data_IF_341564438502
#
_entry.id   IF_341564438502
#
_cell.length_a   1.000
_cell.length_b   1.000
_cell.length_c   1.000
_cell.angle_alpha   90.00
_cell.angle_beta   90.00
_cell.angle_gamma   90.00
#
_symmetry.space_group_name_H-M   'P 1'
#
loop_
_entity.id
_entity.type
_entity.pdbx_description
1 polymer ?
#
# COMPACT_ATOMS: atom_id res chain seq x y z
N UNK A 1 -6.50 6.41 10.20
CA UNK A 1 -5.97 4.87 9.73
C UNK A 1 -6.05 4.50 8.33
N UNK A 2 -4.58 3.64 8.32
CA UNK A 2 -4.39 2.98 7.26
C UNK A 2 -3.92 1.48 6.95
N UNK A 3 -4.03 0.96 5.99
CA UNK A 3 -3.73 -0.56 6.01
C UNK A 3 -3.20 -0.97 5.00
N UNK A 4 -1.84 -1.91 4.66
CA UNK A 4 -1.78 -2.98 3.97
C UNK A 4 -1.52 -4.07 3.98
N UNK A 5 -2.57 -5.31 3.59
CA UNK A 5 -2.29 -6.42 4.15
C UNK A 5 -2.57 -7.86 3.16
N UNK A 6 -2.08 -8.69 2.89
CA UNK A 6 -2.23 -9.42 2.12
C UNK A 6 -1.26 -10.84 2.50
N UNK A 7 -1.12 -11.83 1.87
CA UNK A 7 -0.72 -13.00 2.19
C UNK A 7 0.79 -13.44 1.90
N UNK A 8 1.52 -12.17 1.14
CA UNK A 8 3.10 -12.38 0.91
C UNK A 8 3.24 -12.31 -0.16
N UNK A 9 4.71 -12.21 -0.95
CA UNK A 9 4.78 -12.20 -2.39
C UNK A 9 4.69 -13.81 -3.00
N UNK A 10 5.09 -14.72 -2.28
CA UNK A 10 5.10 -16.13 -2.45
C UNK A 10 4.57 -16.85 -3.14
N UNK A 11 2.93 -16.12 -3.28
CA UNK A 11 1.88 -17.12 -3.96
C UNK A 11 1.76 -16.58 -5.58
N UNK A 12 2.65 -15.43 -6.02
CA UNK A 12 2.47 -15.03 -7.29
C UNK A 12 4.08 -14.20 -7.78
N UNK A 13 5.20 -14.93 -6.94
CA UNK A 13 6.61 -14.32 -7.46
C UNK A 13 7.37 -15.68 -7.14
N UNK A 14 8.00 -15.63 -8.28
CA UNK A 14 8.93 -17.17 -8.39
C UNK A 14 10.15 -17.14 -7.71
N UNK A 15 10.72 -16.03 -7.31
CA UNK A 15 11.76 -16.20 -6.26
C UNK A 15 11.60 -14.76 -5.50
N UNK A 16 10.48 -15.45 -4.22
CA UNK A 16 10.19 -14.82 -3.43
C UNK A 16 11.25 -14.06 -2.26
N UNK A 17 12.23 -14.78 -2.50
CA UNK A 17 13.31 -14.97 -1.19
C UNK A 17 13.70 -13.61 -0.65
N UNK A 18 13.83 -12.57 -1.62
CA UNK A 18 14.28 -11.40 -1.16
C UNK A 18 13.43 -10.41 -0.51
N UNK A 19 11.90 -10.46 -0.46
CA UNK A 19 10.58 -10.20 0.34
C UNK A 19 10.88 -10.72 1.81
N UNK A 20 11.80 -11.78 2.12
CA UNK A 20 11.33 -11.96 3.36
C UNK A 20 12.88 -11.79 3.93
N UNK A 21 14.04 -11.31 3.24
CA UNK A 21 15.58 -11.49 3.84
C UNK A 21 15.72 -10.28 4.91
N UNK A 22 16.58 -10.62 6.06
CA UNK A 22 16.73 -9.99 6.99
C UNK A 22 17.19 -8.53 6.37
N UNK A 23 16.68 -7.58 6.76
CA UNK A 23 17.47 -5.91 6.76
C UNK A 23 17.13 -5.40 5.58
N UNK A 24 16.37 -6.56 4.19
CA UNK A 24 16.13 -6.10 2.91
C UNK A 24 14.60 -5.98 2.61
N UNK A 25 13.70 -6.77 3.35
CA UNK A 25 12.09 -7.21 3.20
C UNK A 25 11.46 -6.77 4.19
N UNK A 26 10.37 -7.04 4.19
CA UNK A 26 8.80 -7.23 4.67
C UNK A 26 8.61 -6.22 3.88
N UNK A 27 6.84 -6.08 4.97
CA UNK A 27 5.71 -5.27 4.33
C UNK A 27 6.37 -3.82 4.82
N UNK A 28 6.89 -3.23 5.26
CA UNK A 28 7.61 -1.77 5.66
C UNK A 28 8.73 -1.50 4.70
N UNK A 29 9.48 -2.20 3.93
CA UNK A 29 10.38 -1.56 2.97
C UNK A 29 9.94 -2.13 1.91
N UNK A 30 8.84 -2.93 1.43
CA UNK A 30 8.38 -3.33 0.17
C UNK A 30 7.14 -2.03 0.10
N UNK A 31 6.06 -2.18 1.22
CA UNK A 31 5.29 -0.88 0.68
C UNK A 31 5.04 -0.12 1.50
N UNK A 32 5.58 -0.01 2.61
CA UNK A 32 6.26 1.07 3.50
C UNK A 32 6.42 2.62 2.77
N UNK A 33 7.04 2.88 1.69
CA UNK A 33 7.21 4.11 0.91
C UNK A 33 6.06 4.48 0.42
N UNK A 34 5.17 3.82 -0.30
CA UNK A 34 3.64 4.22 -0.88
C UNK A 34 2.84 4.35 0.10
N UNK A 35 2.39 4.16 1.36
CA UNK A 35 1.77 4.46 2.61
C UNK A 35 2.44 5.67 3.36
N UNK A 36 3.29 5.58 3.38
CA UNK A 36 3.94 6.73 4.46
C UNK A 36 4.00 8.14 3.69
N UNK A 37 4.67 8.29 2.00
CA UNK A 37 4.46 9.13 1.23
C UNK A 37 3.01 9.40 1.09
N UNK A 38 2.50 8.89 0.68
CA UNK A 38 0.90 9.62 1.01
C UNK A 38 0.49 10.01 2.36
N UNK A 39 0.96 9.11 3.28
CA UNK A 39 0.47 9.72 4.83
C UNK A 39 1.22 11.22 5.06
N UNK A 40 2.22 11.23 5.00
CA UNK A 40 3.57 12.73 5.15
C UNK A 40 3.10 13.42 3.83
N UNK A 41 2.49 13.42 2.33
CA UNK A 41 1.86 14.10 2.01
C UNK A 41 0.74 14.63 2.40
N UNK A 42 -0.11 14.35 3.02
CA UNK A 42 -1.60 14.23 3.21
C UNK A 42 -1.86 15.25 4.75
N UNK A 43 -0.88 15.17 5.80
CA UNK A 43 -0.89 15.31 6.92
C UNK A 43 0.27 16.40 7.32
N UNK A 44 1.61 16.29 6.81
CA UNK A 44 2.64 17.24 6.65
C UNK A 44 3.74 15.96 7.78
N UNK A 45 4.75 16.38 8.45
CA UNK A 45 6.09 15.84 9.03
C UNK A 45 5.47 14.93 9.61
N UNK A 46 6.14 13.39 9.82
CA UNK A 46 5.61 12.65 11.55
C UNK A 46 6.99 13.33 12.11
N UNK A 47 6.19 13.16 13.55
CA UNK A 47 6.84 13.54 14.64
C UNK A 47 6.94 12.61 15.72
N UNK A 48 6.51 11.50 15.51
CA UNK A 48 6.79 10.60 16.69
C UNK A 48 5.95 9.20 15.82
N UNK A 49 6.80 7.90 16.19
CA UNK A 49 6.01 6.94 15.99
C UNK A 49 6.56 5.80 17.18
N UNK A 50 5.49 4.73 17.09
CA UNK A 50 5.38 3.56 18.35
C UNK A 50 4.47 2.67 17.38
N UNK A 51 5.75 1.61 17.14
CA UNK A 51 4.88 0.46 16.76
C UNK A 51 5.23 -0.91 17.61
N UNK A 52 5.29 -2.08 16.99
CA UNK A 52 5.49 -3.49 17.39
C UNK A 52 5.36 -4.39 15.90
N UNK A 53 6.37 -5.08 15.79
CA UNK A 53 6.56 -6.22 14.42
C UNK A 53 6.26 -7.65 15.34
N UNK A 54 5.98 -8.11 14.75
CA UNK A 54 5.97 -9.88 14.58
C UNK A 54 6.43 -10.29 13.91
N UNK A 55 6.97 -12.04 13.71
CA UNK A 55 7.21 -12.71 12.17
C UNK A 55 6.09 -14.01 12.65
N UNK A 56 5.53 -14.27 11.91
CA UNK A 56 4.49 -15.37 12.28
C UNK A 56 5.06 -16.70 11.38
N UNK A 57 5.48 -16.85 10.51
CA UNK A 57 6.01 -18.02 10.18
C UNK A 57 8.15 -18.06 9.88
N UNK A 58 8.41 -18.80 10.24
CA UNK A 58 9.74 -19.23 10.17
C UNK A 58 9.72 -19.06 9.17
N UNK A 59 9.26 -20.56 7.82
CA UNK A 59 9.54 -20.59 6.44
C UNK A 59 7.97 -20.03 5.79
N UNK A 60 8.12 -20.08 4.69
CA UNK A 60 7.35 -20.16 3.65
C UNK A 60 7.33 -21.13 2.01
N UNK A 61 6.65 -21.65 1.95
CA UNK A 61 6.53 -22.10 0.26
C UNK A 61 6.58 -21.38 -0.91
N UNK A 62 7.08 -21.88 -1.63
CA UNK A 62 7.12 -20.66 -2.92
C UNK A 62 6.18 -21.10 -3.93
N UNK A 63 4.98 -20.60 -3.88
CA UNK A 63 3.64 -20.92 -4.92
C UNK A 63 3.92 -21.21 -6.38
N UNK A 64 4.87 -20.74 -6.91
CA UNK A 64 4.75 -20.64 -8.41
C UNK A 64 6.09 -20.58 -9.11
N UNK A 65 6.45 -21.08 -10.43
CA UNK A 65 7.82 -20.90 -10.91
C UNK A 65 7.76 -22.18 -11.05
N UNK A 66 9.24 -22.28 -11.20
CA UNK A 66 9.84 -23.47 -11.41
C UNK A 66 10.84 -24.25 -9.99
N UNK A 67 10.76 -23.31 -8.77
CA UNK A 67 10.96 -23.84 -7.43
C UNK A 67 9.02 -24.03 -6.56
N UNK A 68 8.64 -24.02 -7.04
CA UNK A 68 6.78 -23.92 -6.54
C UNK A 68 7.38 -25.04 -5.89
N UNK A 69 6.86 -25.46 -4.95
CA UNK A 69 6.93 -26.29 -3.38
C UNK A 69 8.38 -26.33 -2.97
N UNK A 70 8.67 -25.78 -2.89
CA UNK A 70 10.10 -25.49 -2.03
C UNK A 70 10.05 -24.11 -0.88
N UNK A 71 10.53 -24.62 -0.15
CA UNK A 71 10.33 -24.07 1.85
C UNK A 71 11.58 -23.02 1.04
N UNK A 72 11.34 -21.71 2.03
CA UNK A 72 12.46 -20.79 2.01
C UNK A 72 11.99 -20.09 3.55
N UNK A 73 13.24 -19.82 4.03
CA UNK A 73 13.34 -19.17 5.24
C UNK A 73 12.88 -17.67 5.32
N UNK A 74 12.04 -17.12 6.45
CA UNK A 74 11.58 -15.73 6.67
C UNK A 74 12.54 -15.50 7.99
N UNK A 75 13.32 -14.09 7.24
CA UNK A 75 14.42 -14.04 8.42
C UNK A 75 13.98 -12.26 8.50
N UNK A 76 13.01 -11.62 8.24
CA UNK A 76 12.07 -10.49 8.78
C UNK A 76 10.75 -10.45 9.33
N UNK A 77 10.25 -9.77 9.89
CA UNK A 77 9.23 -9.55 10.93
C UNK A 77 8.16 -9.28 9.29
N UNK A 78 7.21 -10.08 9.75
CA UNK A 78 6.15 -9.64 8.44
C UNK A 78 4.74 -9.14 8.81
N UNK A 79 4.53 -9.01 9.95
CA UNK A 79 3.62 -7.79 10.25
C UNK A 79 3.79 -6.67 11.29
N UNK A 80 3.31 -5.88 10.76
CA UNK A 80 4.09 -4.24 11.54
C UNK A 80 2.30 -3.64 11.82
N UNK A 81 2.83 -3.32 13.02
CA UNK A 81 1.25 -2.74 13.45
C UNK A 81 1.88 -1.35 14.16
N UNK A 82 1.59 -0.07 13.79
CA UNK A 82 2.04 1.37 13.99
C UNK A 82 1.24 2.69 14.94
N UNK A 83 1.84 3.51 15.64
CA UNK A 83 0.86 4.46 15.59
C UNK A 83 1.69 5.96 15.31
N UNK A 84 1.78 6.31 13.92
CA UNK A 84 2.18 7.78 13.87
C UNK A 84 1.43 8.84 14.52
N UNK A 85 1.88 10.01 14.95
CA UNK A 85 1.87 11.25 15.05
C UNK A 85 2.45 12.49 14.27
N UNK A 86 1.48 13.11 13.47
CA UNK A 86 2.64 13.74 12.71
C UNK A 86 2.11 15.49 13.53
N UNK A 87 3.18 16.79 13.12
CA UNK A 87 3.29 17.90 13.36
C UNK A 87 2.10 18.77 13.58
N UNK A 88 1.26 18.08 13.38
CA UNK A 88 -0.72 19.10 13.34
C UNK A 88 -1.13 18.23 14.53
N UNK A 89 -0.70 17.20 15.16
CA UNK A 89 -1.55 16.30 16.14
C UNK A 89 -2.18 15.46 15.69
N UNK A 90 -2.82 15.37 14.65
CA UNK A 90 -3.22 14.40 13.65
C UNK A 90 -2.53 12.79 14.19
N UNK A 91 -3.19 11.69 14.99
CA UNK A 91 -2.86 10.27 14.80
C UNK A 91 -3.26 9.45 13.94
N UNK A 92 -1.71 8.69 13.22
CA UNK A 92 -2.52 7.30 12.38
C UNK A 92 -2.07 6.08 12.63
N UNK A 93 -3.22 5.58 12.65
CA UNK A 93 -3.04 4.03 13.24
C UNK A 93 -2.50 3.29 12.08
N UNK A 94 -1.50 2.75 11.44
CA UNK A 94 -1.32 1.91 10.29
C UNK A 94 -0.37 0.36 10.60
N UNK A 95 -1.19 -0.38 9.54
CA UNK A 95 -0.96 -1.66 9.65
C UNK A 95 -0.10 -1.81 8.36
N UNK A 96 1.13 -2.90 7.76
CA UNK A 96 1.59 -3.31 7.13
C UNK A 96 2.02 -4.49 7.23
N UNK A 97 1.32 -5.65 6.55
CA UNK A 97 1.38 -6.93 7.27
C UNK A 97 1.57 -8.01 5.42
N UNK A 98 2.28 -9.05 5.69
CA UNK A 98 1.99 -10.03 4.38
C UNK A 98 1.59 -11.72 4.94
N UNK A 99 0.95 -11.40 6.27
CA UNK A 99 0.48 -12.52 7.23
C UNK A 99 -1.06 -12.45 6.75
N UNK A 100 -1.73 -11.93 5.81
CA UNK A 100 -3.58 -12.12 6.24
C UNK A 100 -3.99 -12.32 4.99
N UNK A 101 -4.50 -12.86 5.11
CA UNK A 101 -5.01 -14.04 4.20
C UNK A 101 -6.08 -13.15 3.41
N UNK A 102 -7.05 -12.06 3.95
CA UNK A 102 -7.95 -10.90 2.93
C UNK A 102 -8.35 -10.35 4.22
N UNK A 103 -9.10 -9.03 3.73
CA UNK A 103 -9.70 -7.88 4.60
C UNK A 103 -10.60 -7.33 3.69
N UNK A 104 -11.51 -6.42 4.41
CA UNK A 104 -12.60 -5.83 4.23
C UNK A 104 -12.52 -4.14 4.45
N UNK A 105 -11.41 -3.86 5.24
CA UNK A 105 -10.73 -2.32 5.32
C UNK A 105 -10.57 -1.62 4.06
N UNK A 106 -10.74 -0.47 4.40
CA UNK A 106 -10.03 0.83 3.14
C UNK A 106 -9.01 0.87 3.13
N UNK A 107 -8.13 0.96 2.43
CA UNK A 107 -6.35 1.10 2.69
C UNK A 107 -6.36 2.07 3.55
N UNK A 108 -6.56 3.68 3.27
CA UNK A 108 -6.61 4.74 4.16
C UNK A 108 -8.32 5.68 4.41
N UNK A 109 -8.20 5.77 5.61
CA UNK A 109 -9.23 6.74 6.35
C UNK A 109 -8.84 7.33 7.11
N UNK A 110 -9.14 8.82 6.86
CA UNK A 110 -9.03 10.17 7.55
C UNK A 110 -10.22 10.53 8.06
N UNK A 111 -10.72 10.67 9.77
CA UNK A 111 -11.41 11.29 10.24
C UNK A 111 -11.20 12.46 10.20
N UNK A 112 -12.01 13.74 10.81
CA UNK A 112 -11.87 14.97 10.77
C UNK A 112 -13.24 15.63 11.82
N UNK A 113 -13.22 16.59 12.30
CA UNK A 113 -14.39 17.38 12.91
C UNK A 113 -14.94 17.67 11.61
N UNK A 114 -14.93 18.15 10.50
CA UNK A 114 -15.35 18.79 9.26
C UNK A 114 -15.77 17.47 7.99
N UNK A 115 -15.60 16.52 8.80
CA UNK A 115 -15.97 15.51 7.63
C UNK A 115 -14.91 13.87 7.87
N UNK A 116 -15.04 13.10 6.77
CA UNK A 116 -14.42 12.04 7.14
C UNK A 116 -13.92 11.43 5.42
N UNK A 117 -12.54 11.14 5.06
CA UNK A 117 -12.39 10.58 3.82
C UNK A 117 -11.92 9.01 3.76
N UNK A 118 -12.07 8.26 3.05
CA UNK A 118 -11.87 7.32 2.34
C UNK A 118 -10.97 7.72 1.08
N UNK A 119 -9.20 7.17 1.22
CA UNK A 119 -8.49 7.24 0.07
C UNK A 119 -8.08 6.00 -0.77
N UNK A 120 -7.83 6.29 -1.75
CA UNK A 120 -7.84 4.81 -2.70
C UNK A 120 -6.28 4.12 -2.23
N UNK A 121 -5.80 3.35 -2.35
CA UNK A 121 -5.04 2.53 -2.45
C UNK A 121 -3.51 3.08 -3.01
N UNK A 122 -2.50 3.71 -2.26
CA UNK A 122 -1.56 4.47 -2.45
C UNK A 122 -0.40 3.92 -3.68
N UNK A 123 -0.56 2.30 -3.62
CA UNK A 123 0.44 1.68 -4.34
C UNK A 123 -0.76 1.83 -6.25
N UNK A 124 -1.51 1.60 -5.97
CA UNK A 124 -2.44 1.99 -7.32
C UNK A 124 -2.28 3.49 -8.25
N UNK A 125 -2.28 3.56 -8.88
CA UNK A 125 -2.19 4.77 -9.85
C UNK A 125 -3.53 5.16 -9.76
N UNK A 126 -4.67 5.50 -9.25
CA UNK A 126 -5.80 5.67 -9.60
C UNK A 126 -7.06 5.34 -8.55
N UNK A 127 -8.89 5.35 -8.81
CA UNK A 127 -9.10 5.33 -8.12
C UNK A 127 -10.12 5.87 -7.98
N UNK A 128 -11.38 6.17 -6.94
CA UNK A 128 -12.39 6.89 -6.25
C UNK A 128 -12.00 7.21 -4.36
N UNK A 129 -11.84 8.44 -3.89
CA UNK A 129 -12.04 9.15 -2.42
C UNK A 129 -13.39 9.13 -2.50
N UNK A 130 -13.67 8.77 -1.72
CA UNK A 130 -15.24 8.92 -0.79
C UNK A 130 -15.39 10.07 0.17
N UNK A 131 -15.98 10.76 0.32
CA UNK A 131 -15.87 12.27 1.08
C UNK A 131 -17.76 12.43 1.87
N UNK A 132 -17.51 12.26 3.34
CA UNK A 132 -19.07 12.47 3.90
C UNK A 132 -18.82 13.41 5.10
N UNK A 133 -19.22 14.92 4.80
CA UNK A 133 -19.05 15.72 5.63
C UNK A 133 -20.21 15.71 6.62
N UNK A 134 -21.38 15.09 6.80
CA UNK A 134 -23.01 14.86 7.34
C UNK A 134 -22.50 13.97 8.35
N UNK A 135 -22.77 13.87 9.67
CA UNK A 135 -22.85 12.56 11.08
C UNK A 135 -23.80 11.69 9.88
N UNK A 136 -23.14 10.00 10.57
CA UNK A 136 -24.11 8.88 9.55
C UNK A 136 -24.85 9.51 8.40
N UNK A 137 -23.92 10.65 7.50
CA UNK A 137 -24.40 10.37 6.20
C UNK A 137 -24.23 9.70 5.16
N UNK A 138 -23.92 10.09 3.97
CA UNK A 138 -24.29 9.73 2.64
C UNK A 138 -22.33 10.02 2.55
N UNK A 139 -22.40 9.06 1.77
CA UNK A 139 -20.23 9.31 1.02
C UNK A 139 -20.58 9.80 -0.39
N UNK A 140 -20.08 10.75 -0.80
CA UNK A 140 -19.89 11.28 -2.04
C UNK A 140 -18.68 10.55 -2.36
N UNK A 141 -19.00 9.72 -3.66
CA UNK A 141 -17.72 9.70 -4.14
C UNK A 141 -17.19 10.95 -5.61
N UNK A 142 -15.73 11.16 -5.21
CA UNK A 142 -14.90 11.90 -5.71
C UNK A 142 -13.63 11.43 -6.66
N UNK A 143 -13.84 10.79 -8.17
CA UNK A 143 -13.33 10.17 -9.21
C UNK A 143 -11.72 11.36 -9.07
N UNK A 144 -10.81 10.15 -8.63
CA UNK A 144 -9.65 11.07 -8.93
C UNK A 144 -8.69 11.05 -10.30
N UNK A 145 -9.43 12.50 -10.83
CA UNK A 145 -8.77 12.70 -12.59
C UNK A 145 -7.15 12.61 -12.21
N UNK A 146 -6.68 11.62 -12.63
CA UNK A 146 -5.46 11.33 -12.59
C UNK A 146 -4.25 12.16 -13.51
N UNK A 147 -4.32 13.12 -13.59
CA UNK A 147 -3.51 14.10 -14.60
C UNK A 147 -3.27 15.29 -13.87
N UNK A 148 -2.20 15.54 -12.59
CA UNK A 148 -1.95 17.04 -12.67
C UNK A 148 -1.01 17.10 -13.86
N UNK A 149 -0.88 16.45 -14.61
CA UNK A 149 0.67 16.64 -15.37
C UNK A 149 0.89 16.53 -16.96
N UNK A 150 -0.63 17.05 -17.53
CA UNK A 150 -1.56 17.37 -18.49
C UNK A 150 -0.97 16.32 -19.52
N UNK A 151 -1.85 15.96 -20.49
CA UNK A 151 -1.75 14.77 -21.97
C UNK A 151 -0.82 13.91 -22.08
N UNK A 152 0.08 13.31 -21.16
CA UNK A 152 1.22 12.81 -21.74
C UNK A 152 0.86 11.27 -22.24
N UNK A 153 1.34 11.52 -23.43
CA UNK A 153 0.49 10.20 -24.23
C UNK A 153 2.10 9.12 -24.05
N UNK A 154 1.85 8.44 -23.07
CA UNK A 154 2.85 7.51 -22.81
C UNK A 154 2.35 6.41 -23.82
N UNK A 155 3.20 6.18 -24.81
CA UNK A 155 2.60 4.95 -25.40
C UNK A 155 3.50 3.57 -24.82
N UNK A 156 2.47 3.08 -23.75
CA UNK A 156 3.12 2.49 -23.26
C UNK A 156 3.69 0.84 -23.87
N UNK A 157 4.86 0.90 -24.15
CA UNK A 157 5.26 -0.53 -24.59
C UNK A 157 5.12 -1.65 -23.87
N UNK A 158 3.81 -1.70 -22.86
CA UNK A 158 3.72 -2.87 -22.74
C UNK A 158 3.91 -3.90 -23.14
N UNK A 159 4.34 -5.45 -23.28
CA UNK A 159 4.53 -6.49 -24.06
C UNK A 159 3.07 -7.23 -23.29
N UNK A 160 1.96 -7.33 -21.97
CA UNK A 160 0.78 -7.65 -21.94
C UNK A 160 -0.45 -6.78 -22.54
N UNK A 161 -0.61 -7.86 -23.30
CA UNK A 161 -1.65 -7.67 -24.11
C UNK A 161 -3.12 -7.85 -23.70
N UNK A 162 -3.15 -7.76 -22.38
CA UNK A 162 -4.68 -7.90 -21.80
C UNK A 162 -4.99 -7.11 -20.55
N UNK A 163 -3.93 -6.56 -20.23
CA UNK A 163 -4.38 -5.06 -19.29
C UNK A 163 -4.77 -3.67 -20.06
N UNK A 164 -5.81 -3.88 -19.13
CA UNK A 164 -6.89 -2.13 -19.44
C UNK A 164 -6.29 -1.56 -19.38
N UNK A 165 -6.09 -0.70 -20.45
CA UNK A 165 -5.41 0.59 -21.11
C UNK A 165 -5.39 1.67 -19.76
N UNK A 166 -5.88 1.76 -18.73
CA UNK A 166 -6.04 2.17 -17.51
C UNK A 166 -5.07 2.47 -16.63
N UNK A 167 -4.45 1.31 -16.39
CA UNK A 167 -3.71 0.65 -15.36
C UNK A 167 -2.32 1.11 -15.52
N UNK A 168 -1.27 0.87 -16.99
CA UNK A 168 -0.29 0.96 -17.61
C UNK A 168 0.06 2.57 -17.68
N UNK A 169 -0.51 3.03 -17.59
CA UNK A 169 -0.04 4.47 -18.19
C UNK A 169 0.49 5.31 -17.19
N UNK A 170 0.36 5.05 -15.99
CA UNK A 170 0.77 5.59 -14.68
C UNK A 170 1.82 5.51 -13.98
N UNK A 171 2.58 4.21 -13.73
CA UNK A 171 3.58 3.83 -12.89
C UNK A 171 4.49 4.33 -13.51
N UNK A 172 4.67 4.84 -14.85
CA UNK A 172 5.69 5.95 -15.43
C UNK A 172 5.76 7.43 -14.99
N UNK A 173 4.91 8.14 -14.26
CA UNK A 173 4.85 9.34 -14.16
C UNK A 173 5.94 9.85 -12.98
N UNK A 174 6.17 9.09 -12.02
CA UNK A 174 7.64 9.67 -11.31
C UNK A 174 8.96 9.43 -11.42
N UNK A 175 9.06 8.92 -13.09
CA UNK A 175 10.20 8.90 -14.34
C UNK A 175 10.59 9.94 -14.90
N UNK A 176 9.39 10.46 -15.25
CA UNK A 176 9.29 11.60 -15.91
C UNK A 176 9.94 12.98 -15.53
N UNK A 177 10.05 13.64 -14.24
CA UNK A 177 10.70 14.15 -13.31
C UNK A 177 12.24 14.15 -13.31
#
# INVERSE_FOLDING_TARGET
NAIFAFPGVQSYHPNPEPWFAENEGGPVIDMGPYYLTALVNLLGPAKQVQGRCTKVFEEREIGIGPKKGEMFKVQTPTTYLATIQFENDCIIQITLSFDVVSHQRNHIELYGNKGSIIVPDPNMFGGSAFVSVTAGGNWGEHKTDMMPLGKINIKSQSSRANESPTNANYRGVGLSE
#
